data_IF_951804872260
#
_entry.id   IF_951804872260
#
_cell.length_a   1.000
_cell.length_b   1.000
_cell.length_c   1.000
_cell.angle_alpha   90.00
_cell.angle_beta   90.00
_cell.angle_gamma   90.00
#
_symmetry.space_group_name_H-M   'P 1'
#
loop_
_entity.id
_entity.type
_entity.pdbx_description
1 polymer ?
#
# COMPACT_ATOMS: atom_id res chain seq x y z
N UNK A 1 -4.20 22.08 11.60
CA UNK A 1 -3.79 22.05 10.37
C UNK A 1 -2.69 20.50 9.90
N UNK A 2 -2.86 20.23 8.58
CA UNK A 2 -2.67 18.85 8.39
C UNK A 2 -1.41 18.56 7.79
N UNK A 3 -1.12 17.64 7.50
CA UNK A 3 -0.25 17.20 6.86
C UNK A 3 0.00 17.93 5.06
N UNK A 4 -1.14 17.59 4.30
CA UNK A 4 -1.04 18.20 2.91
C UNK A 4 -1.94 20.04 3.20
N UNK A 5 -1.94 20.46 4.27
CA UNK A 5 -1.33 22.05 4.40
C UNK A 5 -0.18 22.68 4.88
N UNK A 6 0.36 21.83 5.01
CA UNK A 6 1.59 22.24 5.73
C UNK A 6 2.35 22.47 4.14
N UNK A 7 2.45 21.04 3.69
CA UNK A 7 3.16 20.49 2.03
C UNK A 7 2.59 21.88 1.28
N UNK A 8 1.49 22.36 1.08
CA UNK A 8 1.30 23.42 0.19
C UNK A 8 2.06 24.86 0.54
N UNK A 9 2.24 24.84 1.87
CA UNK A 9 3.00 26.25 2.49
C UNK A 9 4.16 26.07 2.32
N UNK A 10 4.97 24.53 2.07
CA UNK A 10 6.03 24.49 1.77
C UNK A 10 6.34 25.14 0.42
N UNK A 11 5.74 24.62 -0.58
CA UNK A 11 5.84 24.73 -1.92
C UNK A 11 5.24 25.72 -2.67
N UNK A 12 4.24 26.82 -1.36
CA UNK A 12 4.06 27.83 -2.21
C UNK A 12 5.14 29.23 -2.67
N UNK A 13 6.11 28.98 -1.90
CA UNK A 13 7.31 30.27 -1.59
C UNK A 13 7.98 29.79 -3.43
N UNK A 14 7.77 28.84 -3.76
CA UNK A 14 8.35 28.03 -5.25
C UNK A 14 7.78 29.17 -6.39
N UNK A 15 8.26 29.52 -6.96
CA UNK A 15 7.58 30.14 -8.26
C UNK A 15 6.82 29.44 -9.36
N UNK A 16 5.77 29.92 -9.95
CA UNK A 16 4.92 28.92 -10.90
C UNK A 16 6.36 28.26 -12.03
N UNK A 17 7.18 28.43 -12.45
CA UNK A 17 7.61 28.22 -13.00
C UNK A 17 8.90 26.85 -12.99
N UNK A 18 8.95 26.92 -11.39
CA UNK A 18 10.20 25.99 -10.66
C UNK A 18 9.20 24.36 -10.03
N UNK A 19 8.16 24.79 -10.26
CA UNK A 19 6.85 24.13 -9.84
C UNK A 19 6.60 22.96 -11.00
N UNK A 20 6.41 23.97 -12.58
CA UNK A 20 6.49 23.60 -13.74
C UNK A 20 7.46 22.57 -14.01
N UNK A 21 8.74 22.92 -13.65
CA UNK A 21 9.71 22.84 -13.69
C UNK A 21 9.91 21.06 -13.13
N UNK A 22 9.77 21.43 -11.79
CA UNK A 22 9.59 20.06 -10.93
C UNK A 22 8.73 19.13 -11.23
N UNK A 23 7.46 19.26 -11.65
CA UNK A 23 6.64 18.66 -12.63
C UNK A 23 7.07 17.20 -13.83
N UNK A 24 7.28 18.27 -14.43
CA UNK A 24 7.64 17.80 -15.85
C UNK A 24 9.24 16.79 -15.98
N UNK A 25 10.21 17.50 -15.07
CA UNK A 25 11.76 16.64 -15.04
C UNK A 25 12.41 17.70 -13.61
N UNK A 26 11.86 17.03 -12.86
CA UNK A 26 12.39 16.84 -11.27
C UNK A 26 13.80 16.77 -11.05
N UNK A 27 14.51 16.07 -11.89
CA UNK A 27 15.85 15.39 -11.93
C UNK A 27 16.89 16.96 -12.33
N UNK A 28 16.23 17.29 -13.84
CA UNK A 28 16.94 18.96 -13.79
C UNK A 28 16.54 19.86 -13.15
N UNK A 29 15.58 20.28 -12.63
CA UNK A 29 15.07 21.09 -12.05
C UNK A 29 15.43 20.88 -10.56
N UNK A 30 15.93 20.01 -9.92
CA UNK A 30 16.77 20.20 -8.70
C UNK A 30 18.44 20.56 -9.16
N UNK A 31 18.93 20.03 -10.19
CA UNK A 31 20.18 20.52 -10.21
C UNK A 31 20.06 21.79 -10.78
N UNK A 32 19.41 22.07 -11.86
CA UNK A 32 19.15 23.68 -12.36
C UNK A 32 19.24 24.78 -11.58
N UNK A 33 18.13 24.41 -11.32
CA UNK A 33 17.44 25.65 -9.98
C UNK A 33 17.68 25.29 -8.32
N UNK A 34 17.74 24.33 -8.18
CA UNK A 34 18.17 24.26 -6.64
C UNK A 34 19.42 24.14 -6.08
N UNK A 35 20.21 23.70 -7.13
CA UNK A 35 21.79 23.44 -7.60
C UNK A 35 22.12 22.03 -6.48
N UNK A 36 21.41 21.56 -6.28
CA UNK A 36 21.68 20.10 -5.96
C UNK A 36 22.25 19.12 -6.38
N UNK A 37 23.60 18.20 -5.87
CA UNK A 37 24.00 17.11 -6.51
C UNK A 37 23.58 16.18 -6.49
N UNK A 38 22.85 15.30 -7.66
CA UNK A 38 22.41 14.32 -7.52
C UNK A 38 22.85 12.69 -7.45
N UNK A 39 23.47 12.13 -6.95
CA UNK A 39 24.10 10.54 -7.09
C UNK A 39 23.39 9.57 -6.88
N UNK A 40 23.29 8.20 -8.29
CA UNK A 40 22.69 7.11 -7.93
C UNK A 40 23.26 6.55 -7.49
N UNK A 41 23.02 5.57 -6.66
CA UNK A 41 23.41 4.45 -6.10
C UNK A 41 22.43 3.40 -5.73
N UNK A 42 23.24 2.03 -5.70
CA UNK A 42 22.94 0.93 -5.90
C UNK A 42 21.56 0.39 -4.70
N UNK A 43 21.94 1.28 -3.82
CA UNK A 43 21.33 0.87 -2.48
C UNK A 43 22.28 2.42 -0.92
N UNK A 44 20.79 3.10 -1.45
CA UNK A 44 21.02 4.32 -0.36
C UNK A 44 21.21 3.73 1.23
N UNK A 45 21.74 4.50 1.99
CA UNK A 45 21.58 4.28 3.27
C UNK A 45 20.26 4.39 3.89
N UNK A 46 19.70 3.34 4.94
CA UNK A 46 18.79 3.68 5.94
C UNK A 46 18.47 4.56 6.29
N UNK A 47 17.58 5.43 6.69
CA UNK A 47 17.08 6.00 7.91
C UNK A 47 16.23 5.12 9.15
N UNK A 48 16.66 5.30 10.43
CA UNK A 48 15.91 4.67 11.28
C UNK A 48 14.27 4.84 10.97
N UNK A 49 13.49 3.80 11.22
CA UNK A 49 12.27 3.72 10.98
C UNK A 49 11.31 3.68 9.79
N UNK A 50 11.91 2.38 8.68
CA UNK A 50 10.43 1.53 8.63
C UNK A 50 10.45 1.87 7.03
N UNK A 51 11.17 1.55 6.02
CA UNK A 51 10.70 1.82 4.66
C UNK A 51 12.05 1.29 4.18
N UNK A 52 12.24 0.65 2.58
CA UNK A 52 13.41 0.85 1.87
C UNK A 52 13.61 2.25 1.31
N UNK A 53 14.46 2.67 1.62
CA UNK A 53 15.16 4.34 1.70
C UNK A 53 15.46 4.35 -0.06
N UNK A 54 14.40 4.57 -0.86
CA UNK A 54 15.05 4.66 -2.63
C UNK A 54 15.63 6.05 -2.52
N UNK A 55 15.90 6.33 -1.73
CA UNK A 55 16.88 7.85 -1.41
C UNK A 55 17.25 8.82 -0.16
N UNK A 56 18.26 9.47 0.25
CA UNK A 56 18.49 10.43 1.02
C UNK A 56 19.17 11.77 0.33
N UNK A 57 18.62 12.39 1.14
CA UNK A 57 19.67 13.69 1.38
C UNK A 57 20.46 14.26 2.50
N UNK A 58 21.36 15.12 2.10
CA UNK A 58 22.43 15.62 2.64
C UNK A 58 21.94 16.99 2.57
N UNK A 59 21.94 17.88 3.52
CA UNK A 59 21.74 19.12 3.46
C UNK A 59 22.59 20.30 3.76
N UNK A 60 23.94 19.65 4.08
CA UNK A 60 25.29 20.66 4.32
C UNK A 60 25.96 20.50 2.56
N UNK A 61 25.98 19.06 2.54
CA UNK A 61 26.48 19.03 1.02
C UNK A 61 25.35 18.88 -0.29
N UNK A 62 24.37 19.49 -0.01
CA UNK A 62 23.11 19.83 -0.97
C UNK A 62 23.32 18.85 -2.39
N UNK A 63 23.30 17.73 -1.59
CA UNK A 63 23.47 16.37 -2.30
C UNK A 63 22.53 15.59 -2.05
N UNK A 64 21.52 14.81 -2.96
CA UNK A 64 20.60 13.82 -2.74
C UNK A 64 21.54 12.27 -3.57
N UNK A 65 21.11 11.13 -2.48
CA UNK A 65 21.38 9.87 -3.22
C UNK A 65 19.92 9.30 -3.34
N UNK A 66 19.73 8.21 -4.28
CA UNK A 66 19.15 7.85 -5.12
C UNK A 66 19.26 6.58 -5.57
N UNK A 67 17.92 5.56 -5.51
CA UNK A 67 18.13 4.12 -6.36
C UNK A 67 17.53 4.15 -7.82
N UNK A 68 18.19 4.29 -9.01
CA UNK A 68 17.16 4.25 -10.21
C UNK A 68 16.25 3.06 -10.02
N UNK A 69 14.86 3.38 -10.48
CA UNK A 69 14.00 2.54 -10.57
C UNK A 69 13.54 1.85 -12.25
N UNK A 70 14.20 1.08 -12.58
CA UNK A 70 14.27 1.08 -13.96
C UNK A 70 12.71 0.21 -14.30
N UNK A 71 12.24 0.55 -15.40
CA UNK A 71 11.24 0.66 -15.85
C UNK A 71 9.92 1.07 -15.11
N UNK A 72 10.14 2.49 -13.93
CA UNK A 72 9.42 2.26 -13.25
C UNK A 72 9.68 4.57 -13.15
N UNK A 73 8.99 5.37 -12.57
CA UNK A 73 8.69 6.55 -12.44
C UNK A 73 9.26 6.76 -10.33
N UNK A 74 9.06 5.93 -10.28
CA UNK A 74 9.64 5.78 -8.24
C UNK A 74 10.54 6.82 -7.87
N UNK A 75 11.87 6.43 -8.62
CA UNK A 75 12.55 7.83 -8.61
C UNK A 75 12.49 9.27 -8.34
N UNK A 76 11.52 9.47 -9.12
CA UNK A 76 10.68 10.89 -9.42
C UNK A 76 10.27 11.63 -8.02
N UNK A 77 9.35 10.78 -7.70
CA UNK A 77 9.01 10.68 -6.36
C UNK A 77 9.88 11.32 -4.72
N UNK A 78 10.90 9.50 -5.14
CA UNK A 78 12.04 9.82 -3.70
C UNK A 78 13.02 11.33 -4.02
N UNK A 79 13.11 11.71 -5.39
CA UNK A 79 13.71 12.69 -5.52
C UNK A 79 12.76 14.05 -5.14
N UNK A 80 11.86 14.25 -5.37
CA UNK A 80 11.30 15.31 -4.53
C UNK A 80 10.34 15.19 -3.29
N UNK A 81 10.42 14.03 -2.80
CA UNK A 81 10.36 13.78 -1.44
C UNK A 81 11.60 14.44 -0.29
N UNK A 82 12.48 14.05 -1.18
CA UNK A 82 13.98 14.27 -0.38
C UNK A 82 13.88 16.09 -0.88
N UNK A 83 13.60 16.37 -2.03
CA UNK A 83 13.62 17.92 -1.67
C UNK A 83 12.56 18.87 -0.50
N UNK A 84 11.36 17.53 -0.47
CA UNK A 84 10.54 18.05 0.74
C UNK A 84 11.26 18.23 2.28
N UNK A 85 12.02 17.31 2.54
CA UNK A 85 13.21 17.36 3.64
C UNK A 85 14.04 18.40 3.55
N UNK A 86 14.93 18.98 2.12
CA UNK A 86 15.24 20.45 2.47
C UNK A 86 14.72 21.83 2.48
N UNK A 87 13.30 21.22 2.26
CA UNK A 87 12.22 22.74 2.77
C UNK A 87 11.50 22.98 4.19
N UNK A 88 11.87 21.22 4.47
CA UNK A 88 10.94 21.57 5.67
C UNK A 88 12.09 21.56 6.69
N UNK A 89 13.64 21.09 6.88
CA UNK A 89 14.33 21.56 7.45
C UNK A 89 14.72 23.09 8.06
N UNK A 90 14.17 23.81 7.41
CA UNK A 90 14.07 25.58 7.69
C UNK A 90 13.21 25.66 8.11
N UNK A 91 12.10 25.33 8.13
CA UNK A 91 10.80 25.24 8.36
C UNK A 91 10.17 25.46 9.86
N UNK A 92 10.37 26.51 10.87
CA UNK A 92 9.75 25.99 11.85
C UNK A 92 8.40 25.47 12.18
N UNK A 93 7.74 25.77 11.19
CA UNK A 93 5.84 25.50 10.94
C UNK A 93 5.54 23.97 11.38
N UNK A 94 6.84 23.05 10.76
CA UNK A 94 6.89 21.52 10.20
C UNK A 94 7.24 20.92 11.86
N UNK A 95 7.99 21.47 12.05
CA UNK A 95 8.89 20.82 13.27
C UNK A 95 7.65 21.19 14.59
N UNK A 96 7.20 22.31 14.72
CA UNK A 96 6.22 22.78 15.89
C UNK A 96 5.05 21.54 15.60
N UNK A 97 4.53 21.37 14.76
CA UNK A 97 3.42 20.38 14.22
C UNK A 97 3.80 19.19 14.19
N UNK A 98 4.97 18.52 13.91
CA UNK A 98 5.49 17.33 14.32
C UNK A 98 5.62 17.12 15.70
N UNK A 99 6.23 17.84 16.47
CA UNK A 99 6.51 17.55 17.98
C UNK A 99 5.02 17.26 18.86
N UNK A 100 4.22 18.00 18.38
CA UNK A 100 2.44 17.40 18.49
C UNK A 100 2.58 15.81 18.57
N UNK A 101 2.83 15.39 18.02
CA UNK A 101 2.88 13.70 17.46
C UNK A 101 3.52 13.04 18.43
N UNK A 102 2.60 12.02 17.89
CA UNK A 102 3.56 10.58 18.81
C UNK A 102 4.55 10.03 18.58
N UNK A 103 4.98 10.40 16.63
CA UNK A 103 5.96 9.99 15.92
C UNK A 103 5.86 11.21 15.19
N UNK A 104 7.00 12.35 15.87
CA UNK A 104 7.35 13.42 14.69
C UNK A 104 8.08 13.45 14.03
N UNK A 105 9.74 12.32 13.56
CA UNK A 105 9.39 11.93 12.70
C UNK A 105 8.67 11.42 11.55
N UNK A 106 7.76 10.02 11.99
CA UNK A 106 6.97 9.80 11.10
C UNK A 106 6.03 10.96 10.33
N UNK A 107 5.58 12.02 10.98
CA UNK A 107 4.93 13.10 11.00
C UNK A 107 5.81 14.02 10.11
N UNK A 108 7.10 14.44 9.70
CA UNK A 108 7.95 15.29 9.03
C UNK A 108 7.99 14.47 7.64
N UNK A 109 8.32 13.03 7.21
CA UNK A 109 7.80 12.41 6.15
C UNK A 109 6.49 12.35 6.04
N UNK A 110 5.66 11.90 6.87
CA UNK A 110 4.67 12.60 6.07
C UNK A 110 4.07 13.63 5.38
N UNK A 111 4.49 14.43 5.36
CA UNK A 111 4.44 15.83 5.28
C UNK A 111 5.58 16.19 3.98
N UNK A 112 6.83 15.04 4.02
CA UNK A 112 7.95 15.68 2.47
C UNK A 112 7.06 14.36 1.48
N UNK A 113 6.23 13.78 1.65
CA UNK A 113 5.58 12.58 0.95
C UNK A 113 4.43 13.64 0.21
N UNK A 114 3.72 14.55 1.08
CA UNK A 114 2.50 15.17 0.55
C UNK A 114 3.27 16.13 0.01
N UNK A 115 4.59 16.84 0.00
CA UNK A 115 4.95 17.54 -1.17
C UNK A 115 5.56 16.84 -2.30
N UNK A 116 5.95 15.87 -2.24
CA UNK A 116 6.44 15.45 -3.29
C UNK A 116 4.93 14.66 -4.49
N UNK A 117 4.28 14.34 -4.12
CA UNK A 117 2.89 14.16 -4.62
C UNK A 117 2.07 15.63 -4.75
N UNK A 118 2.43 16.76 -4.16
CA UNK A 118 1.89 17.85 -4.54
C UNK A 118 2.71 18.32 -6.12
N UNK A 119 4.07 17.78 -6.12
CA UNK A 119 4.66 18.75 -6.82
C UNK A 119 4.63 17.75 -8.48
N UNK A 120 4.50 16.48 -8.32
CA UNK A 120 4.60 16.03 -9.09
C UNK A 120 3.03 15.80 -9.98
N UNK A 121 1.93 15.59 -9.11
CA UNK A 121 0.54 15.71 -9.90
C UNK A 121 0.33 17.01 -8.87
N UNK A 122 0.24 18.21 -9.64
CA UNK A 122 -0.29 19.50 -9.48
C UNK A 122 -1.93 19.73 -9.55
N UNK A 123 -2.43 20.20 -8.58
CA UNK A 123 -4.49 20.21 -8.79
C UNK A 123 -4.64 20.10 -10.01
N UNK A 124 -4.07 21.17 -10.89
CA UNK A 124 -4.34 21.47 -12.35
C UNK A 124 -4.38 20.09 -13.05
N UNK A 125 -2.96 19.45 -12.80
CA UNK A 125 -2.95 18.05 -13.71
C UNK A 125 -3.99 17.17 -13.27
N UNK A 126 -4.31 17.08 -12.04
CA UNK A 126 -5.64 16.48 -11.47
C UNK A 126 -6.89 16.80 -12.04
N UNK A 127 -6.88 18.26 -11.94
CA UNK A 127 -8.20 18.43 -12.57
C UNK A 127 -8.75 18.15 -13.96
N UNK A 128 -7.74 18.31 -15.46
CA UNK A 128 -7.73 18.16 -16.24
C UNK A 128 -7.83 16.58 -16.71
N UNK A 129 -7.40 15.68 -16.03
CA UNK A 129 -7.54 14.14 -16.18
C UNK A 129 -8.98 13.56 -15.53
N UNK A 130 -9.40 14.50 -14.11
CA UNK A 130 -10.30 14.19 -13.57
C UNK A 130 -11.78 14.75 -14.84
N UNK A 131 -11.79 15.85 -15.00
CA UNK A 131 -12.58 16.64 -15.73
C UNK A 131 -13.87 16.54 -14.69
N UNK A 132 -13.89 16.73 -13.42
CA UNK A 132 -15.02 16.50 -12.50
C UNK A 132 -16.11 14.81 -12.47
N UNK A 133 -15.28 14.75 -13.04
CA UNK A 133 -16.16 12.72 -13.55
C UNK A 133 -15.67 12.21 -11.72
N UNK A 134 -16.41 11.20 -11.51
CA UNK A 134 -15.69 10.28 -10.54
C UNK A 134 -14.56 9.70 -11.22
N UNK A 135 -13.72 9.15 -9.67
CA UNK A 135 -12.84 8.58 -9.83
C UNK A 135 -12.67 6.82 -10.60
N UNK A 136 -12.01 6.78 -11.68
CA UNK A 136 -11.81 5.78 -12.37
C UNK A 136 -10.31 5.19 -12.40
N UNK A 137 -10.33 4.26 -12.96
CA UNK A 137 -9.30 3.47 -13.05
C UNK A 137 -8.44 4.17 -14.31
N UNK A 138 -8.99 3.89 -15.35
CA UNK A 138 -8.46 5.05 -16.52
C UNK A 138 -7.94 5.99 -16.10
N UNK A 139 -8.47 6.77 -14.72
CA UNK A 139 -7.64 8.33 -14.38
C UNK A 139 -6.06 7.88 -13.98
N UNK A 140 -5.74 6.59 -13.50
CA UNK A 140 -4.78 6.39 -12.81
C UNK A 140 -3.79 6.56 -14.04
N UNK A 141 -4.54 5.53 -15.40
CA UNK A 141 -3.56 5.29 -16.51
C UNK A 141 -3.36 6.55 -17.38
N UNK A 142 -4.21 8.08 -17.13
CA UNK A 142 -4.63 9.20 -17.62
C UNK A 142 -3.39 9.53 -16.90
N UNK A 143 -3.04 10.13 -16.28
CA UNK A 143 -2.09 10.26 -14.92
C UNK A 143 -0.55 9.73 -15.11
N UNK A 144 -0.41 8.58 -15.15
CA UNK A 144 0.54 8.03 -15.69
C UNK A 144 1.14 8.60 -17.37
N UNK A 145 0.13 8.56 -17.62
CA UNK A 145 0.40 8.96 -19.35
C UNK A 145 0.60 10.63 -19.52
N UNK A 146 0.54 11.34 -18.88
CA UNK A 146 0.65 12.62 -18.90
C UNK A 146 1.84 13.32 -17.40
N UNK A 147 1.98 12.32 -17.25
CA UNK A 147 3.07 12.89 -15.99
C UNK A 147 4.65 12.23 -16.40
N UNK A 148 5.59 12.62 -15.01
CA UNK A 148 6.29 12.16 -14.97
C UNK A 148 6.16 10.87 -13.44
N UNK A 149 5.00 10.81 -12.96
CA UNK A 149 4.64 10.07 -11.47
C UNK A 149 4.82 8.70 -11.93
N UNK A 150 5.24 8.09 -11.08
CA UNK A 150 5.27 6.21 -10.90
C UNK A 150 3.18 6.16 -10.62
N UNK A 151 3.00 4.66 -11.12
CA UNK A 151 1.81 3.93 -11.56
C UNK A 151 1.47 4.03 -9.76
N UNK A 152 2.39 3.89 -9.02
CA UNK A 152 1.76 4.11 -7.58
C UNK A 152 1.07 5.04 -6.97
N UNK A 153 1.91 6.55 -7.33
CA UNK A 153 1.75 7.53 -6.92
C UNK A 153 0.42 8.27 -7.72
N UNK A 154 0.06 8.08 -8.86
CA UNK A 154 -0.62 7.86 -9.65
C UNK A 154 -2.31 7.24 -8.83
N UNK A 155 -2.11 5.75 -8.42
CA UNK A 155 -2.92 5.12 -7.39
C UNK A 155 -2.95 5.98 -6.17
N UNK A 156 -2.60 5.83 -5.78
CA UNK A 156 -2.56 6.68 -4.75
C UNK A 156 -3.34 7.93 -4.69
N UNK A 157 -2.68 9.11 -5.72
CA UNK A 157 -3.90 10.32 -5.59
C UNK A 157 -4.98 9.67 -6.01
N UNK A 158 -5.65 8.84 -6.86
CA UNK A 158 -6.58 8.85 -7.35
C UNK A 158 -7.62 7.78 -6.31
N UNK A 159 -7.08 7.29 -5.34
CA UNK A 159 -7.61 6.45 -4.41
C UNK A 159 -7.88 7.73 -2.92
N UNK A 160 -7.17 8.45 -3.00
CA UNK A 160 -7.43 9.62 -2.05
C UNK A 160 -8.91 10.72 -2.59
N UNK A 161 -9.14 10.35 -3.74
CA UNK A 161 -10.43 10.48 -4.30
C UNK A 161 -12.02 10.13 -4.07
N UNK A 162 -11.26 9.12 -3.52
CA UNK A 162 -12.85 8.32 -3.17
C UNK A 162 -13.37 9.15 -2.15
N UNK A 163 -14.56 9.10 -2.87
CA UNK A 163 -15.85 9.58 -1.96
C UNK A 163 -16.39 8.31 -0.48
N UNK A 164 -15.90 7.41 -0.20
CA UNK A 164 -16.14 6.34 0.36
C UNK A 164 -15.07 5.38 0.48
N UNK A 165 -15.29 4.38 1.40
CA UNK A 165 -13.67 3.16 1.72
C UNK A 165 -13.95 2.58 0.41
N UNK A 166 -12.49 2.07 0.22
CA UNK A 166 -12.52 1.41 -1.06
C UNK A 166 -10.73 1.39 -1.48
N UNK A 167 -9.99 1.14 -2.59
CA UNK A 167 -8.92 0.79 -2.72
C UNK A 167 -8.41 1.03 -4.16
N UNK A 168 -7.58 1.91 -4.66
CA UNK A 168 -6.62 1.29 -5.76
C UNK A 168 -5.70 0.70 -5.97
N UNK A 169 -5.78 -0.41 -7.07
CA UNK A 169 -4.61 -1.14 -7.26
C UNK A 169 -4.09 -1.50 -8.48
N UNK A 170 -2.84 -1.79 -8.49
CA UNK A 170 -1.56 -2.05 -9.74
C UNK A 170 -1.74 -3.09 -9.81
N UNK A 171 -1.74 -4.13 -10.95
CA UNK A 171 -1.68 -5.49 -11.10
C UNK A 171 -0.69 -5.82 -12.02
N UNK A 172 0.23 -6.99 -12.22
CA UNK A 172 1.07 -7.57 -13.02
C UNK A 172 -0.19 -7.75 -14.09
N UNK A 173 -0.45 -7.90 -15.36
CA UNK A 173 -1.00 -8.60 -16.00
C UNK A 173 -0.95 -10.28 -16.11
N UNK A 174 0.69 -10.14 -16.79
CA UNK A 174 1.10 -12.01 -16.96
C UNK A 174 1.69 -12.42 -15.62
N UNK A 175 1.95 -11.99 -14.05
CA UNK A 175 1.86 -12.72 -12.86
C UNK A 175 0.98 -12.66 -12.32
N UNK A 176 -0.29 -12.20 -12.76
CA UNK A 176 -1.61 -12.50 -11.59
C UNK A 176 -1.19 -11.71 -10.42
N UNK A 177 -0.85 -10.68 -10.51
CA UNK A 177 -0.13 -9.94 -8.97
C UNK A 177 -0.24 -8.59 -8.86
N UNK A 178 -0.52 -8.35 -7.45
CA UNK A 178 -0.42 -6.84 -7.14
C UNK A 178 0.86 -6.52 -7.01
N UNK A 179 1.14 -5.60 -8.04
CA UNK A 179 2.18 -4.69 -7.60
C UNK A 179 1.97 -3.31 -6.79
N UNK A 180 1.47 -2.95 -6.19
CA UNK A 180 0.88 -1.92 -5.75
C UNK A 180 -0.55 -1.95 -5.03
N UNK A 181 -0.50 -1.39 -4.00
CA UNK A 181 -2.13 -1.21 -3.69
C UNK A 181 -2.24 0.30 -2.57
N UNK A 182 -3.17 1.21 -2.77
CA UNK A 182 -2.94 2.47 -1.99
C UNK A 182 -4.57 2.83 -1.48
N UNK A 183 -5.20 2.67 -0.33
CA UNK A 183 -6.45 2.34 0.68
C UNK A 183 -7.07 4.24 0.77
N UNK A 184 -8.65 4.13 0.77
CA UNK A 184 -8.68 5.35 1.15
C UNK A 184 -8.93 4.91 2.72
N UNK A 185 -8.45 5.91 3.67
CA UNK A 185 -8.50 5.18 5.19
C UNK A 185 -8.34 4.28 5.53
N UNK A 186 -9.00 3.82 6.76
CA UNK A 186 -8.53 2.50 6.82
C UNK A 186 -9.55 0.86 5.80
N UNK A 187 -9.30 1.18 5.00
CA UNK A 187 -10.72 0.04 4.03
C UNK A 187 -9.73 -1.13 4.51
N UNK A 188 -10.50 -1.89 4.27
CA UNK A 188 -10.50 -3.35 4.88
C UNK A 188 -11.38 -4.33 4.68
N UNK A 189 -11.49 -5.35 3.41
CA UNK A 189 -10.03 -6.16 3.37
C UNK A 189 -9.69 -5.26 2.11
N UNK A 190 -7.89 -5.15 2.03
CA UNK A 190 -7.41 -4.86 0.72
C UNK A 190 -6.35 -5.39 0.34
N UNK A 191 -5.62 -5.39 -0.83
CA UNK A 191 -4.40 -6.31 -1.26
C UNK A 191 -3.12 -5.69 -0.12
N UNK A 192 -2.40 -5.97 -0.52
CA UNK A 192 -0.62 -5.90 -0.50
C UNK A 192 0.14 -6.36 -1.46
N UNK A 193 1.41 -5.52 -1.80
CA UNK A 193 2.28 -5.97 -2.87
C UNK A 193 2.56 -7.25 -2.96
N UNK A 194 2.18 -8.12 -3.81
CA UNK A 194 2.74 -9.34 -4.54
C UNK A 194 1.98 -9.96 -3.77
N UNK A 195 0.41 -9.53 -3.10
CA UNK A 195 -0.49 -10.92 -3.46
C UNK A 195 -1.11 -11.25 -4.82
N UNK A 196 -1.24 -12.62 -4.75
CA UNK A 196 -1.62 -13.17 -6.20
C UNK A 196 -3.06 -12.77 -5.99
N UNK A 197 -3.67 -12.25 -7.28
CA UNK A 197 -5.23 -12.18 -7.76
C UNK A 197 -6.05 -13.15 -7.47
N UNK A 198 -7.05 -13.34 -6.48
CA UNK A 198 -7.62 -14.73 -6.08
C UNK A 198 -8.75 -15.08 -7.21
N UNK A 199 -8.21 -16.87 -7.06
CA UNK A 199 -9.26 -17.37 -7.73
C UNK A 199 -10.69 -16.79 -8.21
N UNK A 200 -11.37 -16.91 -9.17
CA UNK A 200 -12.26 -16.52 -9.57
C UNK A 200 -12.69 -15.08 -9.35
N UNK A 201 -11.60 -14.16 -8.80
CA UNK A 201 -11.90 -13.05 -9.28
C UNK A 201 -11.87 -12.17 -10.30
N UNK A 202 -12.79 -11.58 -10.82
CA UNK A 202 -13.20 -10.17 -11.79
C UNK A 202 -12.00 -9.77 -12.56
N UNK A 203 -10.63 -9.17 -11.65
CA UNK A 203 -9.32 -8.85 -12.19
C UNK A 203 -8.64 -9.86 -12.98
N UNK A 204 -9.42 -10.99 -13.30
CA UNK A 204 -8.59 -12.20 -14.33
C UNK A 204 -8.89 -12.19 -15.27
N UNK A 205 -10.09 -11.21 -15.32
CA UNK A 205 -10.86 -11.30 -16.62
C UNK A 205 -10.43 -10.04 -17.65
N UNK A 206 -9.21 -9.52 -16.98
CA UNK A 206 -8.95 -8.15 -17.40
C UNK A 206 -7.84 -8.39 -18.64
N UNK A 207 -8.46 -8.22 -19.96
CA UNK A 207 -7.56 -8.82 -20.92
C UNK A 207 -6.60 -7.01 -20.92
N UNK A 208 -4.99 -7.11 -21.55
CA UNK A 208 -4.56 -6.05 -21.97
C UNK A 208 -5.08 -5.12 -22.85
N UNK A 209 -4.53 -3.94 -22.84
CA UNK A 209 -5.50 -2.70 -23.39
C UNK A 209 -7.40 -2.76 -22.85
N UNK A 210 -7.90 -3.91 -22.13
CA UNK A 210 -9.01 -3.79 -22.01
C UNK A 210 -9.46 -2.97 -20.79
N UNK A 211 -10.96 -3.07 -20.39
CA UNK A 211 -11.81 -2.20 -19.73
C UNK A 211 -12.86 -3.39 -19.09
N UNK A 212 -13.01 -3.27 -17.67
CA UNK A 212 -14.13 -4.08 -16.73
C UNK A 212 -14.82 -3.44 -16.18
N UNK A 213 -16.02 -3.12 -15.87
CA UNK A 213 -16.74 -2.81 -14.47
C UNK A 213 -17.80 -3.73 -14.29
N UNK A 214 -17.79 -3.98 -12.80
CA UNK A 214 -18.66 -5.07 -12.56
C UNK A 214 -18.54 -5.27 -10.46
N UNK A 215 -19.48 -6.08 -10.47
CA UNK A 215 -19.12 -6.28 -8.77
C UNK A 215 -18.12 -7.45 -8.94
N UNK A 216 -17.19 -7.29 -7.67
CA UNK A 216 -16.21 -8.28 -7.45
C UNK A 216 -16.21 -7.87 -5.65
N UNK A 217 -15.10 -8.39 -5.25
CA UNK A 217 -14.91 -8.77 -3.67
C UNK A 217 -13.45 -9.17 -3.54
N UNK A 218 -13.05 -8.41 -2.44
CA UNK A 218 -11.76 -8.85 -1.86
C UNK A 218 -11.79 -9.55 -0.66
N UNK A 219 -10.95 -10.86 -0.26
CA UNK A 219 -10.66 -11.57 0.45
C UNK A 219 -10.21 -11.27 1.67
N UNK A 220 -10.96 -11.22 2.85
CA UNK A 220 -9.75 -11.48 4.59
C UNK A 220 -8.74 -12.36 4.49
N UNK A 221 -8.16 -12.18 5.29
CA UNK A 221 -7.37 -13.06 5.35
C UNK A 221 -7.38 -14.71 6.37
N UNK A 222 -8.60 -14.80 6.36
CA UNK A 222 -9.43 -15.93 6.79
C UNK A 222 -10.19 -16.20 5.55
N UNK A 223 -10.37 -16.11 4.69
CA UNK A 223 -10.88 -16.61 3.48
C UNK A 223 -12.36 -15.82 3.20
N UNK A 224 -13.01 -14.95 4.23
CA UNK A 224 -14.43 -14.32 4.34
C UNK A 224 -14.55 -13.20 2.97
N UNK A 225 -15.67 -12.77 2.02
CA UNK A 225 -15.36 -12.59 0.53
C UNK A 225 -16.24 -10.69 1.25
N UNK A 226 -15.08 -9.73 0.76
CA UNK A 226 -16.24 -8.14 1.61
C UNK A 226 -16.53 -7.80 0.01
N UNK A 227 -17.02 -7.90 -0.47
CA UNK A 227 -17.77 -7.15 -1.76
C UNK A 227 -17.69 -5.55 -2.14
N UNK A 228 -17.23 -5.76 -3.27
CA UNK A 228 -16.94 -3.98 -3.84
C UNK A 228 -17.86 -3.91 -5.20
N UNK A 229 -17.60 -3.16 -5.58
CA UNK A 229 -18.19 -2.37 -6.75
C UNK A 229 -16.39 -2.23 -7.79
N UNK A 230 -16.39 -2.73 -8.79
CA UNK A 230 -14.99 -2.40 -9.81
C UNK A 230 -14.79 -1.58 -10.51
N UNK A 231 -13.77 -0.86 -10.78
CA UNK A 231 -13.49 -0.43 -11.87
C UNK A 231 -12.42 -0.73 -12.74
N UNK A 232 -11.51 -1.28 -13.34
CA UNK A 232 -10.99 -1.39 -14.20
C UNK A 232 -10.66 -0.97 -15.85
N UNK A 233 -9.01 -0.79 -15.89
CA UNK A 233 -8.75 -0.70 -17.12
C UNK A 233 -6.91 -1.43 -16.98
N UNK A 234 -6.61 -1.85 -18.39
CA UNK A 234 -5.07 -2.00 -18.73
C UNK A 234 -4.23 -1.59 -19.66
N UNK A 235 -3.05 -1.29 -19.73
CA UNK A 235 -2.12 -1.44 -20.61
C UNK A 235 -1.55 -2.54 -21.10
N UNK A 236 -0.86 -2.90 -21.89
CA UNK A 236 -0.09 -4.03 -22.09
C UNK A 236 0.98 -4.88 -21.24
N UNK A 237 1.06 -4.46 -20.52
CA UNK A 237 1.88 -4.98 -19.06
C UNK A 237 0.63 -5.27 -17.89
N UNK A 238 0.34 -3.88 -17.34
CA UNK A 238 -0.43 -3.74 -16.11
C UNK A 238 -1.52 -3.52 -16.44
N UNK A 239 -2.48 -4.05 -14.90
CA UNK A 239 -3.88 -3.71 -14.98
C UNK A 239 -3.93 -2.67 -13.47
N UNK A 240 -4.75 -1.75 -13.64
CA UNK A 240 -5.08 -0.84 -12.97
C UNK A 240 -6.96 -1.10 -12.30
N UNK A 241 -6.46 -1.17 -10.88
CA UNK A 241 -8.31 -1.09 -10.66
C UNK A 241 -8.74 -0.18 -9.30
N UNK A 242 -10.05 0.20 -9.57
CA UNK A 242 -9.98 0.64 -8.24
C UNK A 242 -11.63 -0.25 -7.82
N UNK A 243 -11.64 -0.19 -6.35
CA UNK A 243 -12.93 -1.24 -5.66
C UNK A 243 -13.33 0.01 -4.95
N UNK A 244 -14.24 0.08 -4.71
CA UNK A 244 -14.96 1.04 -3.77
C UNK A 244 -16.29 0.28 -3.23
N UNK A 245 -16.83 0.72 -2.07
CA UNK A 245 -18.20 0.24 -1.27
C UNK A 245 -19.44 0.79 -1.60
N UNK A 246 -19.21 1.45 -2.40
CA UNK A 246 -20.51 2.31 -3.23
C UNK A 246 -20.21 2.23 -4.31
N UNK A 247 -21.55 2.34 -4.93
CA UNK A 247 -21.51 2.66 -6.87
C UNK A 247 -21.28 3.64 -7.27
N UNK A 248 -20.25 3.97 -7.65
CA UNK A 248 -19.59 4.93 -8.04
C UNK A 248 -19.52 5.00 -9.58
N UNK A 249 -20.09 4.12 -10.11
CA UNK A 249 -19.92 4.04 -12.03
C UNK A 249 -21.66 3.44 -12.27
N UNK A 250 -23.06 3.13 -11.37
CA UNK A 250 -23.86 2.84 -11.97
C UNK A 250 -23.83 1.54 -12.34
N UNK A 251 -23.02 0.83 -12.19
CA UNK A 251 -23.29 -0.69 -12.72
C UNK A 251 -24.55 -1.08 -12.12
N UNK A 252 -25.30 -1.30 -11.30
CA UNK A 252 -26.14 -1.42 -10.44
C UNK A 252 -27.74 -0.84 -11.06
N UNK A 253 -28.73 -0.69 -11.20
CA UNK A 253 -29.53 0.00 -11.13
C UNK A 253 -30.68 0.02 -9.58
N UNK A 254 -30.50 -0.94 -8.56
CA UNK A 254 -30.87 -0.92 -7.45
C UNK A 254 -29.86 -0.95 -6.33
N UNK A 255 -30.09 -0.27 -5.19
CA UNK A 255 -29.54 -0.23 -4.55
C UNK A 255 -29.70 -0.71 -3.16
N UNK A 256 -29.87 -1.93 -2.93
CA UNK A 256 -30.52 -2.28 -1.73
C UNK A 256 -28.71 -2.36 -0.72
N UNK A 257 -28.76 -1.37 0.56
CA UNK A 257 -27.82 -1.37 0.98
C UNK A 257 -28.37 -1.73 2.54
N UNK A 258 -27.54 -2.73 2.69
CA UNK A 258 -27.72 -4.01 3.78
C UNK A 258 -26.49 -3.78 4.25
N UNK A 259 -26.65 -2.89 5.72
CA UNK A 259 -25.23 -2.69 6.76
C UNK A 259 -24.35 -3.94 6.92
N UNK A 260 -23.48 -3.75 6.27
CA UNK A 260 -22.90 -5.05 6.81
C UNK A 260 -22.24 -4.58 7.82
N UNK A 261 -22.60 -4.76 9.04
CA UNK A 261 -22.06 -4.63 10.60
C UNK A 261 -20.78 -5.85 11.03
N UNK A 262 -19.87 -5.61 10.10
CA UNK A 262 -18.00 -5.56 10.72
C UNK A 262 -18.24 -5.10 11.48
N UNK A 263 -18.17 -4.99 12.71
CA UNK A 263 -17.57 -3.97 13.93
C UNK A 263 -16.15 -3.60 14.00
N UNK A 264 -15.78 -2.34 13.56
CA UNK A 264 -14.59 -2.23 13.62
C UNK A 264 -13.81 -2.50 14.78
N UNK A 265 -12.88 -3.44 14.17
CA UNK A 265 -12.00 -4.25 14.93
C UNK A 265 -10.87 -3.29 15.38
N UNK A 266 -10.88 -2.36 16.53
CA UNK A 266 -10.17 -1.25 17.01
C UNK A 266 -8.41 -2.10 17.36
N UNK A 267 -8.94 -3.15 17.18
CA UNK A 267 -7.51 -4.29 18.26
C UNK A 267 -6.68 -4.62 17.05
N UNK A 268 -5.61 -4.50 16.80
CA UNK A 268 -4.68 -5.78 15.79
C UNK A 268 -3.21 -5.77 16.87
N UNK A 269 -3.14 -7.54 16.44
CA UNK A 269 -1.86 -7.74 17.18
C UNK A 269 -0.94 -8.17 16.18
N UNK A 270 0.09 -8.07 16.88
CA UNK A 270 1.61 -8.28 15.61
C UNK A 270 1.52 -10.08 16.04
N UNK A 271 1.53 -10.37 14.58
CA UNK A 271 1.66 -12.02 14.79
C UNK A 271 2.65 -12.47 14.19
N UNK A 272 3.55 -13.13 14.60
CA UNK A 272 4.91 -13.70 13.60
C UNK A 272 4.45 -15.37 13.81
N UNK A 273 3.98 -15.84 12.33
CA UNK A 273 3.66 -17.10 11.70
C UNK A 273 4.54 -18.05 11.88
N UNK A 274 5.10 -19.05 12.84
CA UNK A 274 5.46 -19.81 12.91
C UNK A 274 5.77 -21.33 11.46
N UNK A 275 4.11 -21.19 11.04
CA UNK A 275 3.55 -22.02 9.82
C UNK A 275 3.99 -21.61 8.70
N UNK A 276 3.95 -20.24 8.33
CA UNK A 276 4.54 -19.42 7.36
C UNK A 276 5.58 -18.24 6.81
N UNK A 277 6.22 -18.38 8.01
CA UNK A 277 7.55 -17.42 8.43
C UNK A 277 6.91 -16.10 8.24
N UNK A 278 6.18 -15.46 7.69
CA UNK A 278 5.61 -14.52 7.77
C UNK A 278 5.08 -13.64 8.94
N UNK A 279 5.78 -12.49 9.09
CA UNK A 279 5.14 -11.46 10.35
C UNK A 279 4.03 -10.30 9.68
N UNK A 280 3.02 -9.68 10.43
CA UNK A 280 2.00 -8.85 10.28
C UNK A 280 1.48 -8.74 11.58
N UNK A 281 0.49 -7.54 11.06
CA UNK A 281 -0.24 -7.23 12.02
C UNK A 281 -1.70 -8.51 11.43
N UNK A 282 -2.81 -8.92 12.75
CA UNK A 282 -3.59 -9.63 12.67
C UNK A 282 -4.81 -8.62 13.25
N UNK A 283 -5.97 -8.81 12.86
CA UNK A 283 -7.62 -7.85 13.46
C UNK A 283 -8.18 -9.05 13.84
N UNK A 284 -7.85 -10.25 13.44
CA UNK A 284 -8.51 -11.24 13.73
C UNK A 284 -8.91 -11.93 15.15
N UNK A 285 -10.07 -12.09 15.58
CA UNK A 285 -9.97 -12.76 17.15
C UNK A 285 -9.07 -13.57 17.55
N UNK A 286 -8.43 -13.96 18.58
CA UNK A 286 -7.74 -15.06 19.04
C UNK A 286 -8.07 -16.35 19.15
N UNK A 287 -7.94 -17.33 18.66
CA UNK A 287 -8.41 -18.60 18.64
C UNK A 287 -9.41 -19.07 20.10
N UNK A 288 -9.95 -19.75 19.81
CA UNK A 288 -10.78 -20.16 21.17
C UNK A 288 -10.03 -21.21 22.19
N UNK A 289 -9.41 -22.10 20.80
CA UNK A 289 -8.36 -23.17 21.71
C UNK A 289 -6.91 -22.50 22.35
N UNK A 290 -6.09 -21.12 21.58
CA UNK A 290 -4.93 -21.16 22.01
C UNK A 290 -4.62 -19.52 22.32
N UNK A 291 -5.95 -19.02 22.26
CA UNK A 291 -5.69 -17.46 22.06
C UNK A 291 -4.99 -16.53 21.41
N UNK A 292 -4.20 -17.57 20.66
CA UNK A 292 -3.51 -16.73 19.25
C UNK A 292 -4.38 -16.02 18.49
N UNK A 293 -4.13 -14.74 17.83
CA UNK A 293 -4.58 -14.50 15.99
C UNK A 293 -3.98 -15.13 15.35
N UNK A 294 -5.13 -15.52 14.68
CA UNK A 294 -4.38 -16.58 13.43
C UNK A 294 -3.63 -15.69 12.89
N UNK A 295 -2.79 -16.27 12.17
CA UNK A 295 -2.17 -15.38 10.78
C UNK A 295 -3.00 -15.11 9.68
N UNK A 296 -3.21 -13.43 9.15
CA UNK A 296 -3.88 -13.04 8.16
C UNK A 296 -3.24 -13.43 6.69
N UNK A 297 -1.96 -14.36 6.81
CA UNK A 297 -1.32 -14.95 5.45
C UNK A 297 -1.85 -16.48 4.98
N UNK A 298 -2.23 -17.53 5.93
CA UNK A 298 -2.09 -18.87 5.98
C UNK A 298 -3.59 -19.01 6.79
N UNK A 299 -4.10 -18.50 7.63
CA UNK A 299 -5.30 -18.74 8.23
C UNK A 299 -5.09 -19.34 9.67
N UNK A 300 -3.58 -19.88 9.71
CA UNK A 300 -3.23 -20.70 10.68
C UNK A 300 -2.71 -19.98 11.82
N UNK A 301 -3.13 -20.51 13.44
CA UNK A 301 -2.42 -20.22 14.74
C UNK A 301 -1.89 -21.82 15.11
N UNK A 302 -1.43 -21.43 16.01
CA UNK A 302 -0.66 -22.62 17.13
C UNK A 302 -1.52 -23.83 17.73
N UNK A 303 -2.26 -23.98 17.38
CA UNK A 303 -3.13 -25.52 17.34
C UNK A 303 -2.90 -26.03 15.88
N UNK A 304 -2.91 -25.60 14.66
CA UNK A 304 -1.89 -25.88 14.25
C UNK A 304 -0.42 -26.66 13.86
N UNK A 305 0.02 -26.20 14.88
CA UNK A 305 1.48 -26.36 14.91
C UNK A 305 1.33 -27.54 16.34
N UNK A 306 0.62 -27.92 17.36
CA UNK A 306 0.25 -28.67 18.12
C UNK A 306 -0.50 -29.65 17.65
N UNK A 307 -1.27 -29.60 16.47
CA UNK A 307 -1.70 -31.20 15.99
C UNK A 307 -0.41 -31.70 15.13
N UNK A 308 0.35 -31.12 14.05
CA UNK A 308 1.66 -31.44 14.13
C UNK A 308 2.81 -32.34 14.80
N UNK A 309 2.42 -31.88 15.55
CA UNK A 309 3.31 -32.04 16.62
C UNK A 309 2.80 -33.13 17.64
N UNK A 310 1.54 -33.91 16.97
CA UNK A 310 1.01 -35.19 17.82
C UNK A 310 0.79 -36.23 16.61
N UNK A 311 0.61 -37.33 17.47
CA UNK A 311 0.50 -38.48 16.34
C UNK A 311 -0.38 -39.41 17.34
N UNK A 312 -1.32 -40.30 16.76
CA UNK A 312 -2.09 -40.29 17.13
C UNK A 312 -1.55 -42.20 17.54
N UNK A 313 -1.59 -42.79 18.72
CA UNK A 313 -1.14 -43.95 19.25
C UNK A 313 -1.71 -45.16 18.54
N UNK A 314 -1.20 -46.34 17.87
CA UNK A 314 -1.51 -47.54 17.40
C UNK A 314 -2.50 -48.14 18.36
N UNK A 315 -2.55 -48.21 19.53
CA UNK A 315 -2.96 -48.94 20.69
C UNK A 315 -3.96 -48.43 21.63
N UNK A 316 -3.88 -47.53 21.64
CA UNK A 316 -5.06 -46.62 22.67
C UNK A 316 -5.39 -45.27 22.12
N UNK A 317 -5.45 -45.14 20.73
CA UNK A 317 -5.93 -43.88 19.81
C UNK A 317 -5.64 -42.51 20.75
N UNK A 318 -5.24 -42.29 21.55
CA UNK A 318 -4.70 -41.07 21.93
C UNK A 318 -3.74 -40.47 21.05
N UNK A 319 -4.57 -38.73 20.68
CA UNK A 319 -3.30 -38.09 20.10
C UNK A 319 -2.41 -37.97 21.51
N UNK A 320 -1.02 -38.11 21.50
CA UNK A 320 0.55 -37.75 21.81
C UNK A 320 1.36 -36.84 21.20
N UNK A 321 2.20 -36.49 22.04
CA UNK A 321 3.29 -35.51 21.41
C UNK A 321 4.33 -36.55 20.82
N UNK A 322 4.75 -35.83 19.66
CA UNK A 322 5.78 -36.81 18.69
C UNK A 322 7.09 -37.32 19.35
N UNK A 323 7.37 -36.54 20.57
CA UNK A 323 8.30 -36.48 21.21
C UNK A 323 8.42 -38.11 22.21
N UNK A 324 6.85 -38.42 22.69
CA UNK A 324 6.77 -39.75 23.57
C UNK A 324 6.70 -41.02 22.35
N UNK A 325 6.29 -40.42 20.76
CA UNK A 325 5.69 -41.28 19.84
C UNK A 325 7.11 -42.65 19.36
N UNK A 326 6.77 -43.69 19.51
CA UNK A 326 7.94 -44.64 18.95
C UNK A 326 7.40 -45.27 18.14
N UNK A 327 7.70 -45.80 17.17
CA UNK A 327 7.10 -47.63 16.20
C UNK A 327 5.27 -47.39 16.52
N UNK A 328 4.64 -46.20 16.35
CA UNK A 328 3.64 -45.85 16.37
C UNK A 328 2.80 -46.00 17.95
N UNK A 329 3.54 -46.21 18.56
CA UNK A 329 3.01 -46.25 20.06
C UNK A 329 3.42 -45.28 21.06
N UNK A 330 2.52 -44.79 22.24
CA UNK A 330 3.15 -43.76 23.00
C UNK A 330 3.60 -44.44 24.00
N UNK A 331 4.53 -43.43 24.93
CA UNK A 331 5.27 -43.72 26.12
C UNK A 331 4.40 -44.80 27.03
N UNK A 332 3.27 -44.46 27.07
CA UNK A 332 2.78 -45.55 28.27
C UNK A 332 2.38 -46.31 27.58
N UNK A 333 2.09 -46.57 26.68
CA UNK A 333 1.62 -48.28 25.54
C UNK A 333 3.27 -48.52 25.46
N UNK A 334 4.19 -48.26 25.37
CA UNK A 334 5.36 -48.99 25.42
C UNK A 334 5.98 -49.14 26.83
N UNK A 335 5.46 -48.78 28.23
CA UNK A 335 5.56 -49.84 29.28
C UNK A 335 4.69 -50.70 29.62
#
# INVERSE_FOLDING_TARGET
MTASALAEQLIAPLEPQQRALLADDPRGALRSRFGLTLQEVSAPPTRGHGGACDGMSFLRDKRILFAATPGSNRENFTLLRELGHFLAEEDDRVWNWAADRRDPERAVEEVCDRVAAALLLPASKMAAVMRGERPSAAHILDLFNRSVASREVCAIAIAEQLGCLGFAAVVHLRQRQVTFAARRADTRPAPWRADPIPPGHALLRLRPNGRLRTRSWWPFGDGEQHEYWLDACADARYGFAILAEADLWGIENLHVTVPTERRRVSFSTFVRCRTCGREGESTSFPCSDCGQSPCRYCGKCDCELRRRAQARCSKCNLLVPLRTWKDGLCGTCRR
#
